data_IF_813864859285
#
_entry.id   IF_813864859285
#
_cell.length_a   1.000
_cell.length_b   1.000
_cell.length_c   1.000
_cell.angle_alpha   90.00
_cell.angle_beta   90.00
_cell.angle_gamma   90.00
#
_symmetry.space_group_name_H-M   'P 1'
#
loop_
_entity.id
_entity.type
_entity.pdbx_description
1 polymer ?
#
# COMPACT_ATOMS: atom_id res chain seq x y z
N UNK A 1 -15.92 -14.05 14.14
CA UNK A 1 -14.53 -13.08 13.94
C UNK A 1 -14.38 -13.26 12.67
N UNK A 2 -13.95 -11.90 12.18
CA UNK A 2 -13.60 -11.59 10.73
C UNK A 2 -12.35 -12.46 9.84
N UNK A 3 -11.93 -13.49 9.21
CA UNK A 3 -10.62 -13.82 8.84
C UNK A 3 -10.24 -13.16 7.98
N UNK A 4 -9.13 -12.64 8.81
CA UNK A 4 -7.99 -11.80 7.75
C UNK A 4 -7.14 -12.61 6.83
N UNK A 5 -7.82 -11.81 5.28
CA UNK A 5 -7.25 -13.07 4.44
C UNK A 5 -5.40 -12.57 4.20
N UNK A 6 -4.74 -12.32 4.93
CA UNK A 6 -3.45 -12.29 5.24
C UNK A 6 -3.04 -13.20 6.30
N UNK A 7 -3.84 -13.67 7.16
CA UNK A 7 -3.14 -14.79 8.16
C UNK A 7 -2.92 -15.87 8.02
N UNK A 8 -3.97 -16.60 6.65
CA UNK A 8 -3.25 -18.12 6.22
C UNK A 8 -1.56 -17.95 5.29
N UNK A 9 -1.46 -16.75 4.95
CA UNK A 9 -0.23 -16.36 4.09
C UNK A 9 1.02 -15.81 5.11
N UNK A 10 0.88 -15.17 6.05
CA UNK A 10 1.11 -15.04 7.41
C UNK A 10 1.75 -16.42 7.83
N UNK A 11 0.87 -17.62 8.10
CA UNK A 11 1.52 -18.54 8.98
C UNK A 11 2.13 -19.31 7.56
N UNK A 12 2.12 -19.58 6.59
CA UNK A 12 3.11 -19.75 5.74
C UNK A 12 3.97 -19.38 5.46
N UNK A 13 4.46 -17.55 5.94
CA UNK A 13 5.58 -17.00 6.15
C UNK A 13 6.69 -17.81 7.38
N UNK A 14 6.08 -17.73 8.35
CA UNK A 14 6.34 -18.64 9.03
C UNK A 14 7.41 -17.35 9.85
N UNK A 15 7.20 -16.54 10.33
CA UNK A 15 7.97 -15.06 10.55
C UNK A 15 9.22 -14.92 9.80
N UNK A 16 9.37 -15.70 8.79
CA UNK A 16 10.73 -15.13 8.23
C UNK A 16 10.52 -14.35 6.62
N UNK A 17 12.00 -13.72 6.61
CA UNK A 17 11.47 -12.96 4.90
C UNK A 17 11.82 -13.52 3.82
N UNK A 18 10.85 -13.55 3.26
CA UNK A 18 10.61 -14.57 2.11
C UNK A 18 11.37 -13.74 0.52
N UNK A 19 11.41 -14.49 -0.47
CA UNK A 19 11.70 -13.78 -1.77
C UNK A 19 10.19 -13.13 -2.11
N UNK A 20 10.93 -12.57 -2.92
CA UNK A 20 9.75 -11.45 -4.22
C UNK A 20 9.09 -12.84 -4.58
N UNK A 21 9.44 -13.86 -4.84
CA UNK A 21 9.02 -14.52 -5.85
C UNK A 21 7.73 -15.42 -5.01
N UNK A 22 8.45 -15.83 -3.64
CA UNK A 22 7.32 -16.38 -2.72
C UNK A 22 6.01 -15.93 -2.12
N UNK A 23 6.12 -14.50 -1.87
CA UNK A 23 5.16 -13.22 -2.23
C UNK A 23 3.80 -13.50 -2.93
N UNK A 24 4.66 -13.02 -4.29
CA UNK A 24 3.70 -13.48 -5.56
C UNK A 24 2.90 -14.33 -5.35
N UNK A 25 3.76 -15.89 -5.57
CA UNK A 25 3.06 -17.52 -5.53
C UNK A 25 2.09 -17.16 -3.97
N UNK A 26 2.58 -16.70 -3.11
CA UNK A 26 1.54 -16.77 -1.50
C UNK A 26 0.13 -15.91 -2.09
N UNK A 27 0.17 -15.01 -2.62
CA UNK A 27 -0.37 -14.20 -3.30
C UNK A 27 -1.73 -14.71 -4.22
N UNK A 28 -0.85 -15.19 -5.32
CA UNK A 28 -1.91 -15.92 -6.45
C UNK A 28 -2.61 -17.20 -5.72
N UNK A 29 -2.66 -17.55 -4.49
CA UNK A 29 -3.42 -18.82 -3.81
C UNK A 29 -5.13 -17.84 -3.58
N UNK A 30 -4.90 -16.44 -2.82
CA UNK A 30 -5.97 -15.87 -2.53
C UNK A 30 -6.49 -14.92 -3.29
N UNK A 31 -6.08 -14.11 -4.75
CA UNK A 31 -6.57 -13.71 -5.95
C UNK A 31 -7.91 -13.61 -5.69
N UNK A 32 -8.47 -14.77 -6.13
CA UNK A 32 -10.05 -15.12 -6.50
C UNK A 32 -10.66 -14.14 -5.03
N UNK A 33 -10.09 -14.22 -3.95
CA UNK A 33 -10.71 -13.60 -2.51
C UNK A 33 -10.48 -12.44 -2.02
N UNK A 34 -9.69 -11.63 -3.26
CA UNK A 34 -9.30 -10.44 -2.56
C UNK A 34 -9.82 -8.99 -3.29
N UNK A 35 -11.20 -9.14 -3.53
CA UNK A 35 -11.94 -8.15 -3.61
C UNK A 35 -11.99 -7.04 -2.82
N UNK A 36 -11.84 -5.69 -3.01
CA UNK A 36 -12.00 -4.80 -2.46
C UNK A 36 -13.25 -4.87 -1.30
N UNK A 37 -14.54 -5.44 -1.67
CA UNK A 37 -15.55 -5.61 -0.39
C UNK A 37 -15.30 -6.83 0.48
N UNK A 38 -14.26 -7.71 0.13
CA UNK A 38 -13.68 -8.79 1.11
C UNK A 38 -12.93 -8.22 1.95
N UNK A 39 -11.96 -7.44 1.29
CA UNK A 39 -10.73 -7.30 2.14
C UNK A 39 -11.45 -6.10 3.22
N UNK A 40 -12.64 -5.14 3.21
CA UNK A 40 -12.99 -4.43 3.82
C UNK A 40 -13.85 -4.99 5.11
N UNK A 41 -14.68 -6.18 5.03
CA UNK A 41 -14.93 -6.90 5.44
C UNK A 41 -14.15 -7.82 6.82
N UNK A 42 -12.92 -8.22 5.43
CA UNK A 42 -12.28 -9.26 7.23
C UNK A 42 -11.39 -8.65 7.83
N UNK A 43 -11.29 -6.82 7.50
CA UNK A 43 -10.38 -6.10 7.41
C UNK A 43 -10.13 -5.36 9.29
N UNK A 44 -9.31 -4.44 9.36
CA UNK A 44 -9.00 -3.81 10.60
C UNK A 44 -8.96 -2.09 9.92
N UNK A 45 -10.30 -1.87 10.16
CA UNK A 45 -11.02 -0.53 9.73
C UNK A 45 -10.84 0.41 10.52
N UNK A 46 -10.16 1.76 10.34
CA UNK A 46 -10.32 2.43 11.35
C UNK A 46 -10.34 3.65 10.74
N UNK A 47 -10.97 4.91 11.27
CA UNK A 47 -11.60 6.34 10.71
C UNK A 47 -10.05 6.95 10.08
N UNK A 48 -9.23 6.76 10.88
CA UNK A 48 -8.30 7.58 9.85
C UNK A 48 -6.93 6.64 9.84
N UNK A 49 -5.67 7.57 9.13
CA UNK A 49 -4.88 6.05 8.99
C UNK A 49 -3.55 6.05 10.13
N UNK A 50 -3.57 5.07 10.00
CA UNK A 50 -2.09 4.83 10.82
C UNK A 50 -0.97 5.27 10.74
N UNK A 51 -0.20 6.03 11.39
CA UNK A 51 0.89 6.37 11.20
C UNK A 51 2.30 5.38 11.33
N UNK A 52 3.09 5.06 9.93
CA UNK A 52 3.95 4.03 9.83
C UNK A 52 3.67 2.49 9.42
N UNK A 53 2.30 2.62 9.09
CA UNK A 53 1.20 1.36 8.73
C UNK A 53 0.28 1.53 7.49
N UNK A 54 0.26 0.38 6.32
CA UNK A 54 -0.21 0.76 5.18
C UNK A 54 -1.07 0.86 5.65
N UNK A 55 -2.10 1.50 4.65
CA UNK A 55 -3.77 1.86 4.53
C UNK A 55 -4.26 1.48 2.71
N UNK A 56 -5.24 0.40 2.76
CA UNK A 56 -6.64 1.23 1.93
C UNK A 56 -7.53 1.49 1.82
N UNK A 57 -8.28 2.56 1.19
CA UNK A 57 -9.10 3.12 1.35
C UNK A 57 -9.79 3.33 0.00
N UNK A 58 -11.11 3.63 -0.12
CA UNK A 58 -11.66 3.84 -1.31
C UNK A 58 -11.38 5.51 -1.21
N UNK A 59 -10.81 6.27 -2.46
CA UNK A 59 -10.61 7.91 -2.57
C UNK A 59 -11.13 8.09 -4.09
N UNK A 60 -12.07 9.11 -3.67
CA UNK A 60 -12.35 10.01 -5.06
C UNK A 60 -12.09 10.93 -5.48
N UNK A 61 -10.83 11.71 -6.00
CA UNK A 61 -9.85 12.54 -6.43
C UNK A 61 -10.30 13.65 -6.61
N UNK A 62 -9.68 15.13 -5.87
CA UNK A 62 -10.37 16.24 -6.14
C UNK A 62 -10.50 16.74 -7.71
N UNK A 63 -9.20 16.37 -8.18
CA UNK A 63 -9.12 16.79 -10.06
C UNK A 63 -9.16 15.59 -10.72
N UNK A 64 -9.79 14.71 -10.66
CA UNK A 64 -10.10 13.18 -11.06
C UNK A 64 -10.40 13.45 -13.19
N UNK A 65 -10.65 14.83 -13.13
CA UNK A 65 -11.51 14.94 -14.60
C UNK A 65 -10.04 15.71 -15.57
N UNK A 66 -8.79 15.98 -14.85
CA UNK A 66 -7.93 16.70 -15.19
C UNK A 66 -6.45 15.72 -15.14
N UNK A 67 -6.27 14.50 -14.09
CA UNK A 67 -5.42 13.85 -13.96
C UNK A 67 -5.27 12.40 -15.50
N UNK A 68 -3.56 12.57 -15.86
CA UNK A 68 -4.03 11.53 -16.67
C UNK A 68 -4.43 9.73 -16.23
N UNK A 69 -4.27 9.44 -15.25
CA UNK A 69 -4.74 8.12 -14.85
C UNK A 69 -4.92 9.01 -12.96
N UNK A 70 -5.69 8.37 -12.23
CA UNK A 70 -5.56 7.92 -10.75
C UNK A 70 -6.20 6.88 -10.29
N UNK A 71 -5.75 6.30 -8.88
CA UNK A 71 -6.43 4.84 -8.77
C UNK A 71 -7.23 5.41 -7.26
N UNK A 72 -8.55 5.04 -7.37
CA UNK A 72 -9.59 4.40 -6.51
C UNK A 72 -9.42 3.86 -5.47
N UNK A 73 -8.51 2.95 -5.15
CA UNK A 73 -8.17 2.28 -4.39
C UNK A 73 -6.99 1.90 -3.73
N UNK A 74 -6.42 3.10 -3.20
CA UNK A 74 -5.09 2.78 -2.62
C UNK A 74 -4.45 2.29 -1.99
N UNK A 75 -3.10 1.35 -2.25
CA UNK A 75 -2.55 1.38 -1.21
C UNK A 75 -1.50 2.05 -0.55
N UNK A 76 -1.76 2.45 0.49
CA UNK A 76 -1.33 3.73 1.11
C UNK A 76 -0.14 3.83 2.31
N UNK A 77 1.30 3.81 2.47
CA UNK A 77 2.04 4.11 3.57
C UNK A 77 1.88 5.70 3.66
N UNK A 78 1.07 6.30 4.76
CA UNK A 78 0.96 7.58 5.47
C UNK A 78 2.48 8.01 5.82
N UNK A 79 2.78 9.32 5.56
CA UNK A 79 4.12 9.44 6.15
C UNK A 79 3.77 11.40 7.05
N UNK A 80 2.97 12.08 6.31
CA UNK A 80 3.16 13.10 7.14
C UNK A 80 1.68 13.57 7.47
N UNK A 81 0.71 14.04 8.04
CA UNK A 81 -0.08 15.07 8.30
C UNK A 81 -0.58 16.42 7.19
N UNK A 82 -0.97 16.78 6.38
CA UNK A 82 -1.32 18.08 5.63
C UNK A 82 -2.62 18.41 6.10
N UNK A 83 -2.91 20.13 5.77
CA UNK A 83 -4.21 20.31 5.87
C UNK A 83 -5.48 19.54 5.31
N UNK A 84 -6.31 19.63 5.67
CA UNK A 84 -7.14 18.67 5.20
C UNK A 84 -6.96 17.19 5.22
N UNK A 85 -6.09 16.75 5.38
CA UNK A 85 -5.28 15.44 4.51
C UNK A 85 -3.89 14.97 4.97
N UNK A 86 -3.19 14.24 4.11
CA UNK A 86 -2.00 13.71 4.32
C UNK A 86 -1.57 13.25 3.18
N UNK A 87 0.10 13.45 3.67
CA UNK A 87 0.47 13.12 2.30
C UNK A 87 1.26 11.68 2.33
N UNK A 88 1.30 10.89 1.16
CA UNK A 88 1.49 9.40 1.55
C UNK A 88 1.90 8.58 0.38
N UNK A 89 2.89 7.27 0.72
CA UNK A 89 3.18 6.77 -0.43
C UNK A 89 2.13 5.76 -1.30
N UNK A 90 1.54 6.01 -2.02
CA UNK A 90 0.87 4.49 -2.89
C UNK A 90 1.56 3.59 -3.94
N UNK A 91 1.55 2.62 -3.10
CA UNK A 91 2.42 1.51 -3.84
C UNK A 91 1.76 1.50 -5.05
N UNK A 92 0.63 1.14 -5.39
CA UNK A 92 0.03 0.69 -6.23
C UNK A 92 0.64 1.32 -7.57
N UNK A 93 1.39 2.40 -7.74
CA UNK A 93 1.94 3.53 -9.18
C UNK A 93 3.20 2.52 -9.38
N UNK A 94 3.72 1.93 -8.23
CA UNK A 94 4.78 1.18 -8.83
C UNK A 94 4.60 -0.42 -8.89
N UNK A 95 5.67 -1.00 -10.09
CA UNK A 95 5.13 -2.20 -10.03
C UNK A 95 5.97 -3.37 -9.26
N UNK A 96 5.15 -4.68 -9.14
CA UNK A 96 4.84 -5.35 -7.99
C UNK A 96 6.47 -5.94 -7.63
N UNK A 97 7.60 -5.72 -8.15
CA UNK A 97 8.78 -6.01 -8.02
C UNK A 97 9.32 -4.64 -7.52
N UNK A 98 8.83 -3.85 -7.92
CA UNK A 98 9.58 -2.10 -7.13
C UNK A 98 8.90 -1.86 -6.00
N UNK A 99 7.71 -2.11 -6.00
CA UNK A 99 6.79 -2.28 -4.47
C UNK A 99 7.53 -3.01 -3.28
N UNK A 100 8.00 -4.49 -3.50
CA UNK A 100 8.99 -5.18 -3.06
C UNK A 100 10.43 -4.37 -2.56
N UNK A 101 10.92 -4.20 -3.44
CA UNK A 101 12.42 -3.49 -2.86
C UNK A 101 12.14 -2.09 -2.34
N UNK A 102 11.16 -1.33 -2.57
CA UNK A 102 10.86 -0.15 -2.00
C UNK A 102 10.94 -0.64 -0.42
N UNK A 103 9.56 -1.56 -0.47
CA UNK A 103 9.67 -2.38 1.30
C UNK A 103 10.79 -2.10 2.16
N UNK A 104 11.62 -3.38 1.00
CA UNK A 104 12.98 -3.69 1.81
C UNK A 104 13.93 -2.26 2.18
N UNK A 105 13.84 -1.20 1.34
CA UNK A 105 14.47 0.24 1.37
C UNK A 105 14.18 1.37 2.80
N UNK A 106 12.48 0.69 3.03
CA UNK A 106 11.63 1.49 4.48
C UNK A 106 11.97 0.63 5.16
N UNK A 107 12.41 -0.49 5.65
CA UNK A 107 12.71 -1.36 6.80
C UNK A 107 13.41 -0.71 7.80
N UNK A 108 14.73 0.14 7.26
CA UNK A 108 15.40 0.80 7.99
C UNK A 108 15.08 2.27 9.05
N UNK A 109 13.66 2.46 8.33
CA UNK A 109 13.34 3.41 9.21
C UNK A 109 11.90 2.76 10.31
N UNK A 110 12.10 0.96 10.47
CA UNK A 110 11.11 0.27 11.08
C UNK A 110 11.68 0.98 12.87
N UNK A 111 10.54 1.03 13.76
CA UNK A 111 10.40 1.50 15.12
C UNK A 111 10.86 0.44 16.07
N UNK A 112 11.13 -0.84 15.36
CA UNK A 112 11.54 -2.08 15.77
C UNK A 112 12.22 -3.51 15.36
N UNK A 113 13.33 -4.31 15.43
CA UNK A 113 13.59 -5.27 14.66
C UNK A 113 12.35 -6.75 14.60
N UNK A 114 11.32 -6.35 15.40
CA UNK A 114 10.04 -7.33 14.99
C UNK A 114 9.70 -7.80 13.82
N UNK A 115 9.47 -6.74 13.09
CA UNK A 115 8.53 -7.04 12.01
C UNK A 115 7.15 -7.35 11.87
N UNK A 116 6.14 -7.16 13.71
CA UNK A 116 5.48 -7.76 13.69
C UNK A 116 4.11 -6.42 13.86
N UNK A 117 2.74 -6.93 14.29
CA UNK A 117 1.73 -6.15 14.17
C UNK A 117 2.22 -4.77 15.03
N UNK A 118 2.82 -4.88 15.98
CA UNK A 118 3.83 -3.48 17.08
C UNK A 118 4.74 -2.50 16.01
N UNK A 119 5.37 -3.56 15.08
CA UNK A 119 6.25 -2.31 14.11
C UNK A 119 5.29 -1.31 14.05
N UNK A 120 6.17 0.01 13.35
CA UNK A 120 6.03 0.71 12.64
C UNK A 120 7.02 1.09 11.80
N UNK A 121 6.35 1.87 10.37
CA UNK A 121 7.60 1.98 9.75
C UNK A 121 7.46 4.26 9.92
N UNK A 122 8.66 4.40 10.69
CA UNK A 122 8.59 6.01 11.13
C UNK A 122 9.97 6.81 9.90
N UNK A 123 9.76 6.69 8.56
CA UNK A 123 9.61 7.87 7.54
C UNK A 123 9.25 8.70 7.12
N UNK A 124 9.54 9.78 7.08
CA UNK A 124 9.33 11.14 6.61
C UNK A 124 9.40 11.48 5.24
N UNK A 125 8.65 12.55 4.66
CA UNK A 125 9.06 12.53 3.67
C UNK A 125 10.37 13.40 3.36
N UNK A 126 10.66 13.84 4.10
CA UNK A 126 12.81 14.35 4.15
C UNK A 126 13.27 13.08 4.08
N UNK A 127 13.49 11.65 5.06
CA UNK A 127 14.24 10.93 4.64
C UNK A 127 14.26 9.99 3.25
N UNK A 128 12.95 10.03 2.63
CA UNK A 128 12.92 9.17 1.68
C UNK A 128 12.58 10.09 0.24
N UNK A 129 12.82 11.19 0.28
CA UNK A 129 12.85 12.06 -1.07
C UNK A 129 13.25 11.95 -1.92
N UNK A 130 15.11 11.99 -1.86
CA UNK A 130 15.68 11.38 -2.92
C UNK A 130 15.27 9.99 -3.36
N UNK A 131 14.87 8.98 -2.74
CA UNK A 131 14.84 7.67 -3.50
C UNK A 131 13.59 7.89 -4.61
N UNK A 132 14.00 7.24 -5.81
CA UNK A 132 13.39 6.86 -6.94
C UNK A 132 11.98 6.48 -6.92
N UNK A 133 11.56 5.24 -5.97
CA UNK A 133 10.37 5.24 -5.88
C UNK A 133 9.69 6.05 -5.60
N UNK A 134 9.91 6.87 -4.48
CA UNK A 134 9.33 7.83 -3.62
C UNK A 134 8.69 8.97 -5.02
N UNK A 135 9.17 9.22 -5.77
CA UNK A 135 9.28 10.60 -6.66
C UNK A 135 8.25 9.87 -7.54
N UNK A 136 7.81 8.34 -8.14
CA UNK A 136 6.69 8.23 -8.62
C UNK A 136 5.19 7.91 -7.38
N UNK A 137 5.49 7.41 -6.51
CA UNK A 137 4.63 6.58 -5.30
C UNK A 137 3.81 7.87 -4.72
N UNK A 138 4.55 9.07 -4.05
CA UNK A 138 4.71 10.04 -3.68
C UNK A 138 3.11 10.78 -4.08
N UNK A 139 1.63 10.97 -3.23
CA UNK A 139 0.61 11.48 -3.44
C UNK A 139 0.19 11.97 -2.11
N UNK A 140 -0.44 13.17 -2.08
CA UNK A 140 -1.74 13.97 -1.39
C UNK A 140 -2.78 13.46 -1.66
N UNK A 141 -3.63 13.05 -0.40
CA UNK A 141 -4.73 12.61 0.08
C UNK A 141 -5.36 13.93 0.81
N UNK A 142 -6.64 13.93 0.62
CA UNK A 142 -7.93 14.85 1.23
C UNK A 142 -9.11 13.99 1.85
N UNK A 143 -8.76 14.24 3.05
CA UNK A 143 -10.08 13.35 4.07
C UNK A 143 -11.59 13.63 3.10
N UNK A 144 -12.09 14.72 2.66
CA UNK A 144 -13.39 15.17 2.46
C UNK A 144 -13.04 14.32 0.86
N UNK A 145 -12.20 13.66 0.10
CA UNK A 145 -12.28 12.92 -1.06
C UNK A 145 -12.24 11.48 -0.07
N UNK A 146 -11.93 11.06 0.84
CA UNK A 146 -12.11 9.49 1.12
C UNK A 146 -13.45 9.41 1.50
N UNK A 147 -13.93 7.67 0.70
CA UNK A 147 -15.17 7.32 0.79
C UNK A 147 -15.49 6.62 1.78
N UNK A 148 -14.96 5.96 2.30
CA UNK A 148 -14.52 4.90 3.36
C UNK A 148 -13.68 5.01 4.50
N UNK A 149 -13.88 4.23 5.38
CA UNK A 149 -12.91 4.10 6.56
C UNK A 149 -11.66 3.67 6.04
N UNK A 150 -10.33 2.98 6.70
CA UNK A 150 -9.42 3.09 6.27
C UNK A 150 -8.82 1.65 7.14
N UNK A 151 -8.87 0.45 5.69
CA UNK A 151 -8.20 -0.92 5.93
C UNK A 151 -6.56 -0.73 6.48
N UNK A 152 -6.25 -1.23 7.78
CA UNK A 152 -5.52 -1.23 8.11
C UNK A 152 -4.63 -2.26 7.30
N UNK A 153 -3.78 -2.19 7.45
CA UNK A 153 -2.36 -3.34 6.83
C UNK A 153 -1.38 -2.96 7.68
N UNK A 154 -0.54 -4.13 8.88
CA UNK A 154 0.45 -4.30 9.66
C UNK A 154 1.07 -4.07 8.79
N UNK A 155 2.47 -3.94 9.41
CA UNK A 155 4.31 -4.60 8.51
C UNK A 155 4.30 -5.55 8.02
N UNK A 156 3.92 -6.69 8.89
CA UNK A 156 4.04 -8.00 8.31
C UNK A 156 3.13 -8.75 7.37
N UNK A 157 2.32 -7.33 7.34
CA UNK A 157 1.38 -7.85 6.05
C UNK A 157 1.88 -7.01 4.83
N UNK A 158 2.75 -6.02 4.83
CA UNK A 158 3.11 -4.88 3.99
C UNK A 158 2.93 -5.47 2.52
N UNK A 159 4.30 -6.62 2.70
CA UNK A 159 5.04 -7.48 1.45
C UNK A 159 3.58 -8.75 0.61
N UNK A 160 2.76 -8.91 1.54
CA UNK A 160 1.58 -9.41 0.93
C UNK A 160 0.69 -8.44 0.05
N UNK A 161 -0.11 -7.37 0.72
CA UNK A 161 -0.32 -6.59 0.34
C UNK A 161 -0.03 -6.03 -1.16
N UNK A 162 1.13 -5.68 -1.26
CA UNK A 162 1.87 -4.99 -2.13
C UNK A 162 2.02 -6.03 -3.30
N UNK A 163 1.69 -7.18 -3.12
CA UNK A 163 1.68 -7.55 -4.68
C UNK A 163 0.32 -7.86 -4.66
N UNK A 164 -1.18 -7.39 -3.53
CA UNK A 164 -2.67 -7.78 -3.92
C UNK A 164 -2.55 -7.43 -5.38
N UNK A 165 -3.34 -8.04 -6.68
CA UNK A 165 -4.23 -7.20 -7.61
C UNK A 165 -5.09 -6.71 -7.19
N UNK A 166 -4.96 -5.38 -6.50
CA UNK A 166 -6.83 -4.82 -6.39
C UNK A 166 -6.54 -3.22 -6.38
N UNK A 167 -5.68 -3.01 -7.16
CA UNK A 167 -5.41 -1.74 -7.61
C UNK A 167 -6.51 -1.20 -8.62
N UNK A 168 -7.26 -0.11 -8.53
CA UNK A 168 -8.37 0.24 -9.23
C UNK A 168 -8.14 1.51 -10.16
N UNK A 169 -7.20 1.18 -11.40
CA UNK A 169 -7.00 2.93 -11.53
C UNK A 169 -8.01 3.19 -12.85
N UNK A 170 -8.28 4.27 -12.96
CA UNK A 170 -8.81 5.23 -13.64
C UNK A 170 -8.03 5.84 -14.76
N UNK A 171 -8.70 5.87 -16.27
CA UNK A 171 -8.04 6.61 -17.45
C UNK A 171 -6.75 5.83 -17.58
N UNK A 172 -6.05 4.97 -16.90
CA UNK A 172 -5.23 3.70 -17.48
C UNK A 172 -5.20 2.53 -16.92
N UNK A 173 -4.61 1.72 -17.87
CA UNK A 173 -4.20 0.10 -17.92
C UNK A 173 -3.60 0.04 -16.40
N UNK A 174 -3.86 -0.78 -15.67
CA UNK A 174 -2.39 -1.12 -14.88
C UNK A 174 -1.07 -1.55 -15.38
N UNK A 175 -1.12 -2.16 -16.85
CA UNK A 175 0.27 -2.57 -17.17
C UNK A 175 0.80 -0.73 -17.90
N UNK A 176 0.15 0.41 -18.44
CA UNK A 176 0.49 1.43 -18.51
C UNK A 176 0.98 2.29 -17.35
N UNK A 177 0.17 1.70 -16.05
CA UNK A 177 0.82 2.46 -14.70
C UNK A 177 2.36 2.06 -14.60
N UNK A 178 2.38 0.52 -14.72
CA UNK A 178 3.67 0.13 -14.59
C UNK A 178 4.83 0.38 -15.70
N UNK A 179 4.70 0.77 -16.84
CA UNK A 179 4.88 1.06 -17.67
C UNK A 179 5.71 2.66 -17.61
N UNK A 180 4.76 4.06 -17.58
CA UNK A 180 4.81 4.94 -16.41
C UNK A 180 5.75 5.28 -15.67
N UNK A 181 5.66 4.72 -14.85
CA UNK A 181 6.38 4.47 -13.62
C UNK A 181 7.73 3.82 -13.70
N UNK A 182 8.25 2.86 -14.61
CA UNK A 182 9.64 2.50 -15.53
C UNK A 182 10.27 3.63 -15.95
N UNK A 183 9.89 4.65 -16.81
CA UNK A 183 10.21 5.42 -17.42
C UNK A 183 10.74 6.88 -16.32
N UNK A 184 10.29 6.95 -15.12
CA UNK A 184 10.72 7.40 -14.29
C UNK A 184 11.31 7.56 -12.90
N UNK A 185 12.30 5.92 -12.85
CA UNK A 185 12.66 5.33 -11.85
C UNK A 185 14.18 5.75 -12.29
#
# INVERSE_FOLDING_TARGET
MAIDIFEPLKDLQGNKMKSASWYRNAVSLITDRSSPSELFASGKLLGRPSGGRMSMFFYDPKFKTRLPYYDTFPLVLPLEPMKGGFIGLNFHYLPYGARFKFLQELQRYASNGKFDQSTKIQASYNSIKSNKYTKVAIKRYLYSHVRSNFLRVNVNEMALAAYLPVAQFQGRTLGGVFAAARKNF
#
